data_IF_159850469489
#
_entry.id   IF_159850469489
#
_cell.length_a   1.000
_cell.length_b   1.000
_cell.length_c   1.000
_cell.angle_alpha   90.00
_cell.angle_beta   90.00
_cell.angle_gamma   90.00
#
_symmetry.space_group_name_H-M   'P 1'
#
loop_
_entity.id
_entity.type
_entity.pdbx_description
1 polymer ?
#
# COMPACT_ATOMS: atom_id res chain seq x y z
N UNK A 1 -24.98 -23.87 0.55
CA UNK A 1 -23.65 -22.57 0.71
C UNK A 1 -24.29 -21.73 1.80
N UNK A 2 -23.86 -22.08 2.96
CA UNK A 2 -23.96 -22.02 4.31
C UNK A 2 -23.32 -20.22 4.46
N UNK A 3 -23.87 -19.21 4.36
CA UNK A 3 -23.57 -17.60 4.53
C UNK A 3 -23.39 -17.43 6.30
N UNK A 4 -22.06 -16.93 6.88
CA UNK A 4 -21.77 -16.49 7.99
C UNK A 4 -21.66 -14.74 7.85
N UNK A 5 -21.88 -14.22 8.31
CA UNK A 5 -21.57 -12.69 9.24
C UNK A 5 -20.57 -12.72 9.64
N UNK A 6 -19.50 -11.23 9.58
CA UNK A 6 -18.27 -11.27 10.32
C UNK A 6 -18.81 -10.80 11.71
N UNK A 7 -17.55 -11.54 12.72
CA UNK A 7 -17.84 -10.94 14.34
C UNK A 7 -18.19 -9.14 14.17
N UNK A 8 -19.06 -8.38 14.96
CA UNK A 8 -19.07 -7.19 14.95
C UNK A 8 -17.95 -6.26 15.71
N UNK A 9 -16.93 -5.91 15.27
CA UNK A 9 -16.34 -5.30 15.71
C UNK A 9 -16.08 -3.52 15.54
N UNK A 10 -15.24 -3.05 16.76
CA UNK A 10 -15.28 -1.40 16.12
C UNK A 10 -14.32 -0.97 15.29
N UNK A 11 -14.06 -1.46 14.41
CA UNK A 11 -12.86 -1.10 13.18
C UNK A 11 -13.77 -0.43 12.43
N UNK A 12 -14.64 -0.63 12.50
CA UNK A 12 -15.55 0.40 11.20
C UNK A 12 -15.46 1.48 11.81
N UNK A 13 -15.44 2.17 12.81
CA UNK A 13 -15.32 3.16 13.41
C UNK A 13 -13.90 3.45 13.16
N UNK A 14 -12.59 3.37 13.36
CA UNK A 14 -11.90 3.70 13.62
C UNK A 14 -11.21 3.66 12.25
N UNK A 15 -11.97 2.89 11.30
CA UNK A 15 -11.05 3.72 9.76
C UNK A 15 -11.96 5.02 9.69
N UNK A 16 -13.54 5.17 10.05
CA UNK A 16 -14.25 6.46 9.62
C UNK A 16 -13.85 7.69 10.16
N UNK A 17 -12.63 7.18 11.26
CA UNK A 17 -12.09 7.95 12.45
C UNK A 17 -11.05 8.43 11.56
N UNK A 18 -9.94 7.22 10.97
CA UNK A 18 -9.20 7.92 10.17
C UNK A 18 -9.53 8.84 9.11
N UNK A 19 -10.44 8.49 8.38
CA UNK A 19 -10.75 8.96 6.94
C UNK A 19 -10.99 10.43 7.75
N UNK A 20 -11.65 10.92 8.74
CA UNK A 20 -12.12 12.58 8.59
C UNK A 20 -11.07 12.62 9.56
N UNK A 21 -10.16 12.65 10.10
CA UNK A 21 -8.85 13.40 10.65
C UNK A 21 -8.23 13.53 9.04
N UNK A 22 -7.83 12.46 8.72
CA UNK A 22 -7.15 12.63 7.44
C UNK A 22 -7.75 13.26 6.31
N UNK A 23 -9.14 14.26 6.18
CA UNK A 23 -9.90 14.77 5.34
C UNK A 23 -9.64 16.25 5.99
N UNK A 24 -9.94 16.18 7.24
CA UNK A 24 -9.59 17.74 7.82
C UNK A 24 -8.06 18.22 7.66
N UNK A 25 -7.10 17.04 8.30
CA UNK A 25 -5.90 17.49 8.05
C UNK A 25 -5.18 17.74 6.50
N UNK A 26 -5.54 17.16 5.68
CA UNK A 26 -5.11 17.48 4.03
C UNK A 26 -5.91 18.81 3.61
N UNK A 27 -7.41 19.12 4.04
CA UNK A 27 -8.18 20.34 3.71
C UNK A 27 -7.24 21.71 4.42
N UNK A 28 -7.00 21.52 5.79
CA UNK A 28 -6.53 22.53 6.34
C UNK A 28 -5.11 22.80 5.33
N UNK A 29 -4.35 21.56 4.84
CA UNK A 29 -3.19 21.79 4.40
C UNK A 29 -2.95 22.35 3.01
N UNK A 30 -4.29 22.02 2.01
CA UNK A 30 -4.06 22.67 1.07
C UNK A 30 -4.62 23.77 0.94
N UNK A 31 -5.32 24.54 1.99
CA UNK A 31 -5.52 26.39 2.35
C UNK A 31 -4.07 27.05 2.62
N UNK A 32 -3.29 26.48 3.67
CA UNK A 32 -1.96 26.55 4.12
C UNK A 32 -0.98 26.73 3.06
N UNK A 33 -1.32 25.82 1.76
CA UNK A 33 0.02 25.68 0.88
C UNK A 33 0.01 26.52 -0.31
N UNK A 34 1.12 27.46 -0.73
CA UNK A 34 0.32 28.47 -2.10
C UNK A 34 1.58 28.17 -2.94
N UNK A 35 2.62 27.05 -2.82
CA UNK A 35 3.72 26.69 -3.59
C UNK A 35 2.80 25.12 -4.51
N UNK A 36 3.02 25.51 -6.28
CA UNK A 36 2.49 24.64 -7.00
C UNK A 36 2.62 23.08 -6.99
N UNK A 37 4.10 22.79 -6.88
CA UNK A 37 4.60 21.62 -6.22
C UNK A 37 4.11 20.94 -5.47
N UNK A 38 3.97 21.16 -4.07
CA UNK A 38 3.42 20.95 -2.69
C UNK A 38 2.59 20.78 -3.01
N UNK A 39 1.61 21.50 -3.45
CA UNK A 39 -0.13 21.84 -3.82
C UNK A 39 -0.50 20.46 -4.50
N UNK A 40 0.31 20.51 -5.58
CA UNK A 40 0.16 19.23 -6.94
C UNK A 40 0.07 18.17 -6.03
N UNK A 41 1.48 17.57 -5.32
CA UNK A 41 1.41 16.47 -4.30
C UNK A 41 0.33 16.34 -3.57
N UNK A 42 0.44 17.13 -2.70
CA UNK A 42 -0.74 17.16 -1.83
C UNK A 42 -2.39 16.51 -2.32
N UNK A 43 -2.60 16.98 -3.25
CA UNK A 43 -3.92 16.69 -4.01
C UNK A 43 -4.05 15.10 -4.39
N UNK A 44 -2.99 14.85 -5.09
CA UNK A 44 -2.42 12.96 -5.83
C UNK A 44 -2.68 12.31 -4.24
N UNK A 45 -1.80 12.38 -3.59
CA UNK A 45 -1.88 12.13 -1.74
C UNK A 45 -3.07 12.25 -1.51
N UNK A 46 -4.05 12.98 -1.32
CA UNK A 46 -5.32 13.12 -1.10
C UNK A 46 -6.33 12.05 -1.67
N UNK A 47 -6.39 12.15 -3.02
CA UNK A 47 -7.18 11.19 -3.81
C UNK A 47 -6.73 9.98 -3.76
N UNK A 48 -5.03 9.55 -3.95
CA UNK A 48 -5.07 8.13 -3.36
C UNK A 48 -5.17 7.68 -2.38
N UNK A 49 -5.04 8.37 -1.33
CA UNK A 49 -4.91 7.67 0.26
C UNK A 49 -6.40 7.80 0.51
N UNK A 50 -7.49 8.50 -0.22
CA UNK A 50 -8.97 8.72 -0.17
C UNK A 50 -9.33 7.23 -0.56
N UNK A 51 -9.09 7.05 -1.52
CA UNK A 51 -9.26 6.00 -2.46
C UNK A 51 -9.04 4.70 -1.81
N UNK A 52 -7.78 4.31 -0.82
CA UNK A 52 -7.35 3.77 -0.33
C UNK A 52 -8.17 3.17 0.87
N UNK A 53 -8.76 4.15 2.03
CA UNK A 53 -9.44 4.06 2.85
C UNK A 53 -11.21 3.86 2.37
N UNK A 54 -11.71 3.98 1.70
CA UNK A 54 -13.10 3.82 0.94
C UNK A 54 -13.35 2.36 0.69
N UNK A 55 -11.67 1.84 0.06
CA UNK A 55 -11.42 0.50 -0.04
C UNK A 55 -11.58 -0.56 0.90
N UNK A 56 -11.00 0.15 1.65
CA UNK A 56 -10.88 -0.75 3.23
C UNK A 56 -12.84 -0.72 4.03
N UNK A 57 -13.11 0.64 3.99
CA UNK A 57 -14.32 0.68 4.69
C UNK A 57 -15.44 -0.40 3.63
N UNK A 58 -15.74 0.03 2.16
CA UNK A 58 -16.10 -1.31 1.49
C UNK A 58 -15.79 -2.33 2.13
N UNK A 59 -14.77 -2.82 1.72
CA UNK A 59 -13.95 -4.50 2.18
C UNK A 59 -14.66 -4.60 3.73
N UNK A 60 -14.60 -3.53 4.69
CA UNK A 60 -15.06 -4.36 6.27
C UNK A 60 -16.52 -3.99 5.84
N UNK A 61 -16.93 -3.35 5.42
CA UNK A 61 -19.16 -3.63 5.49
C UNK A 61 -19.56 -4.54 3.97
N UNK A 62 -18.71 -5.64 3.36
CA UNK A 62 -19.19 -5.88 2.25
C UNK A 62 -18.55 -7.45 2.64
N UNK A 63 -17.59 -7.85 4.04
CA UNK A 63 -17.01 -8.86 4.43
C UNK A 63 -18.18 -9.79 5.04
N UNK A 64 -17.95 -11.23 4.34
CA UNK A 64 -18.98 -12.47 4.84
C UNK A 64 -17.74 -13.82 4.68
N UNK A 65 -18.16 -14.25 5.30
CA UNK A 65 -17.64 -16.09 5.12
C UNK A 65 -18.86 -17.01 4.74
N UNK A 66 -18.77 -18.15 3.88
CA UNK A 66 -19.43 -18.97 3.32
C UNK A 66 -18.95 -20.78 3.50
N UNK A 67 -19.40 -21.63 3.87
CA UNK A 67 -18.97 -22.77 3.70
C UNK A 67 -20.05 -23.76 2.84
N UNK A 68 -19.56 -24.58 1.93
CA UNK A 68 -20.57 -25.44 1.57
C UNK A 68 -19.47 -27.36 1.83
N UNK A 69 -20.08 -27.76 1.11
CA UNK A 69 -19.55 -29.07 1.22
C UNK A 69 -18.25 -29.37 1.29
N UNK A 70 -17.78 -28.63 0.25
CA UNK A 70 -16.29 -29.04 -0.43
C UNK A 70 -15.44 -27.63 0.31
N UNK A 71 -15.89 -26.09 0.10
CA UNK A 71 -15.00 -25.14 0.44
C UNK A 71 -15.43 -23.99 1.44
N UNK A 72 -14.74 -23.37 2.19
CA UNK A 72 -14.57 -22.21 2.85
C UNK A 72 -14.44 -21.04 1.95
N UNK A 73 -15.50 -20.26 1.65
CA UNK A 73 -15.46 -18.64 1.40
C UNK A 73 -15.35 -17.46 1.91
N UNK A 74 -14.76 -16.81 1.38
CA UNK A 74 -14.28 -15.51 2.38
C UNK A 74 -14.82 -14.58 1.04
N UNK A 75 -15.97 -13.75 1.22
CA UNK A 75 -16.34 -13.11 0.35
C UNK A 75 -16.03 -11.24 0.36
N UNK A 76 -15.59 -11.01 -0.37
CA UNK A 76 -15.07 -9.65 -0.21
C UNK A 76 -16.05 -8.58 -1.30
N UNK A 77 -16.06 -7.32 -1.65
CA UNK A 77 -16.59 -6.50 -2.67
C UNK A 77 -15.73 -6.76 -4.00
N UNK A 78 -14.50 -7.06 -4.06
CA UNK A 78 -14.04 -6.86 -5.36
C UNK A 78 -13.72 -8.87 -5.55
N UNK A 79 -13.30 -9.99 -4.35
CA UNK A 79 -12.80 -10.88 -4.76
C UNK A 79 -13.38 -12.01 -4.05
N UNK A 80 -14.18 -13.04 -4.17
CA UNK A 80 -14.33 -14.79 -3.27
C UNK A 80 -13.08 -14.82 -3.68
N UNK A 81 -12.65 -15.52 -2.20
CA UNK A 81 -11.60 -16.46 -2.22
C UNK A 81 -12.03 -17.81 -1.75
N UNK A 82 -12.12 -18.75 -2.79
CA UNK A 82 -12.05 -19.85 -2.43
C UNK A 82 -11.04 -21.03 -1.47
N UNK A 83 -11.42 -21.61 -0.86
CA UNK A 83 -10.31 -22.61 0.04
C UNK A 83 -10.95 -24.06 0.38
N UNK A 84 -10.76 -24.97 -0.69
CA UNK A 84 -11.42 -26.62 -0.62
C UNK A 84 -10.68 -27.00 0.77
N UNK A 85 -11.35 -27.22 1.66
CA UNK A 85 -11.12 -28.22 3.04
C UNK A 85 -9.75 -29.22 2.64
N UNK A 86 -10.11 -30.24 1.37
CA UNK A 86 -8.69 -30.60 1.25
C UNK A 86 -7.27 -29.79 1.43
N UNK A 87 -7.23 -28.68 1.37
CA UNK A 87 -6.00 -27.82 0.91
C UNK A 87 -5.77 -27.31 2.79
N UNK A 88 -6.33 -27.61 3.85
CA UNK A 88 -6.42 -26.86 4.81
C UNK A 88 -5.31 -28.28 5.66
N UNK A 89 -4.30 -27.70 5.96
CA UNK A 89 -3.43 -28.50 6.74
C UNK A 89 -3.66 -28.20 8.60
N UNK A 90 -4.03 -27.27 8.74
CA UNK A 90 -4.50 -27.15 9.82
C UNK A 90 -5.03 -25.61 10.28
N UNK A 91 -6.39 -25.92 11.71
CA UNK A 91 -6.40 -24.95 11.85
C UNK A 91 -6.38 -23.89 13.30
N UNK A 92 -6.34 -23.08 13.78
CA UNK A 92 -5.54 -22.65 14.92
C UNK A 92 -6.98 -21.29 15.35
N UNK A 93 -7.26 -21.63 16.57
CA UNK A 93 -8.05 -20.53 17.47
C UNK A 93 -7.18 -19.55 18.55
N UNK A 94 -7.50 -18.14 17.96
CA UNK A 94 -6.99 -17.65 18.93
C UNK A 94 -7.84 -16.42 19.83
N UNK A 95 -7.86 -16.03 21.08
CA UNK A 95 -9.19 -14.61 21.40
C UNK A 95 -7.83 -13.61 21.66
N UNK A 96 -7.66 -11.88 22.06
CA UNK A 96 -7.15 -11.41 22.13
C UNK A 96 -6.86 -10.70 21.61
N UNK A 97 -5.63 -9.42 21.62
CA UNK A 97 -5.05 -8.97 20.85
C UNK A 97 -4.15 -9.38 19.95
N UNK A 98 -4.27 -8.92 18.63
CA UNK A 98 -4.03 -8.83 17.18
C UNK A 98 -2.21 -9.08 17.19
N UNK A 99 -1.53 -9.96 17.75
CA UNK A 99 0.13 -9.52 18.21
C UNK A 99 0.55 -9.72 16.40
N UNK A 100 1.11 -8.80 15.98
CA UNK A 100 1.74 -9.37 14.58
C UNK A 100 2.50 -7.64 13.95
N UNK A 101 2.72 -7.54 13.13
CA UNK A 101 3.60 -6.63 12.13
C UNK A 101 2.67 -6.56 11.05
N UNK A 102 2.03 -5.04 10.54
CA UNK A 102 1.09 -4.96 9.83
C UNK A 102 2.02 -5.01 8.40
N UNK A 103 1.79 -5.84 7.03
CA UNK A 103 2.89 -5.42 6.01
C UNK A 103 1.51 -4.82 5.41
N UNK A 104 0.68 -4.84 5.19
CA UNK A 104 -0.26 -4.29 3.97
C UNK A 104 -1.80 -4.36 4.85
N UNK A 105 -2.51 -3.25 4.23
CA UNK A 105 -3.61 -3.19 4.85
C UNK A 105 -3.98 -1.72 5.95
N UNK A 106 -5.07 -2.10 6.40
CA UNK A 106 -5.27 -1.48 8.02
C UNK A 106 -5.62 -2.15 9.15
N UNK A 107 -5.27 -2.10 10.16
CA UNK A 107 -5.04 -3.32 11.35
C UNK A 107 -5.13 -1.99 12.65
N UNK A 108 -5.61 -2.85 13.84
CA UNK A 108 -4.57 -2.50 14.74
C UNK A 108 -4.86 -3.92 15.79
N UNK A 109 -5.14 -3.81 17.04
CA UNK A 109 -4.93 -4.91 18.50
C UNK A 109 -6.70 -5.84 18.22
N UNK A 110 -7.78 -4.89 17.90
CA UNK A 110 -8.94 -5.50 17.72
C UNK A 110 -9.29 -6.32 16.33
N UNK A 111 -8.37 -5.40 15.22
CA UNK A 111 -8.98 -5.88 14.47
C UNK A 111 -8.42 -5.76 13.14
N UNK A 112 -7.59 -6.70 11.61
CA UNK A 112 -7.15 -6.48 10.79
C UNK A 112 -7.49 -7.31 9.41
N UNK A 113 -7.70 -6.00 7.88
CA UNK A 113 -7.58 -5.97 7.05
C UNK A 113 -6.61 -6.25 6.14
N UNK A 114 -5.89 -7.34 5.24
CA UNK A 114 -4.78 -6.56 4.62
C UNK A 114 -3.80 -8.58 5.08
N UNK A 115 -2.86 -7.74 5.42
CA UNK A 115 -2.10 -8.65 5.30
C UNK A 115 -1.05 -8.35 6.69
N UNK A 116 -0.58 -9.56 7.35
CA UNK A 116 0.42 -8.84 8.55
C UNK A 116 0.93 -10.05 9.31
N UNK A 117 2.09 -10.00 9.08
CA UNK A 117 3.03 -11.13 10.28
C UNK A 117 2.37 -11.52 11.35
N UNK A 118 2.21 -12.34 11.84
CA UNK A 118 1.25 -13.04 13.21
C UNK A 118 2.36 -13.62 14.01
N UNK A 119 2.66 -12.90 14.82
CA UNK A 119 3.60 -13.82 15.76
C UNK A 119 3.30 -15.52 16.10
N UNK A 120 4.33 -16.38 15.61
CA UNK A 120 4.31 -17.86 15.80
C UNK A 120 3.64 -18.43 14.34
N UNK A 121 2.72 -17.48 13.80
CA UNK A 121 1.62 -18.23 12.14
C UNK A 121 2.91 -17.79 11.01
N UNK A 122 3.31 -16.70 11.46
CA UNK A 122 3.75 -15.95 9.96
C UNK A 122 2.99 -15.06 9.10
N UNK A 123 3.18 -14.80 8.00
CA UNK A 123 2.70 -14.03 6.84
C UNK A 123 1.16 -14.76 6.62
N UNK A 124 0.20 -14.00 7.24
CA UNK A 124 -1.12 -13.78 6.87
C UNK A 124 -2.20 -12.83 6.56
N UNK A 125 -3.35 -13.48 5.14
CA UNK A 125 -4.13 -12.53 4.64
C UNK A 125 -5.23 -12.53 6.06
N UNK A 126 -5.29 -11.28 6.90
CA UNK A 126 -6.43 -10.91 7.26
C UNK A 126 -7.64 -10.69 7.23
N UNK A 127 -8.52 -11.22 7.63
CA UNK A 127 -9.94 -10.82 7.12
C UNK A 127 -10.89 -10.77 8.75
N UNK A 128 -10.40 -10.28 9.45
CA UNK A 128 -10.15 -10.11 10.75
C UNK A 128 -11.14 -9.19 11.36
N UNK A 129 -12.54 -8.61 11.67
CA UNK A 129 -13.43 -7.72 12.33
C UNK A 129 -13.42 -7.58 13.85
N UNK A 130 -13.19 -8.54 13.93
CA UNK A 130 -12.82 -8.46 15.77
C UNK A 130 -11.89 -9.60 16.42
N UNK A 131 -11.27 -9.32 17.52
CA UNK A 131 -10.22 -9.97 17.82
C UNK A 131 -11.06 -10.92 19.25
N UNK A 132 -12.19 -11.52 18.74
CA UNK A 132 -12.97 -12.48 19.52
C UNK A 132 -12.52 -13.48 18.70
N UNK A 133 -12.68 -15.17 19.18
CA UNK A 133 -12.94 -16.11 18.28
C UNK A 133 -12.12 -15.75 16.76
N UNK A 134 -10.94 -15.58 16.68
CA UNK A 134 -10.30 -15.57 15.52
C UNK A 134 -9.81 -16.84 15.24
N UNK A 135 -10.39 -17.30 13.74
CA UNK A 135 -9.88 -18.37 13.36
C UNK A 135 -8.32 -18.20 12.62
N UNK A 136 -7.67 -18.87 12.57
CA UNK A 136 -6.51 -19.15 11.51
C UNK A 136 -6.46 -20.23 10.73
N UNK A 137 -6.10 -19.99 9.61
CA UNK A 137 -6.44 -21.35 8.59
C UNK A 137 -4.85 -21.53 8.33
N UNK A 138 -4.41 -22.65 8.07
CA UNK A 138 -3.39 -22.99 7.52
C UNK A 138 -3.71 -23.60 5.84
N UNK A 139 -3.41 -22.76 4.92
CA UNK A 139 -3.85 -23.17 3.40
C UNK A 139 -2.66 -23.65 2.81
N UNK A 140 -1.77 -24.95 2.76
CA UNK A 140 -0.31 -25.11 1.73
C UNK A 140 0.64 -23.96 2.23
N UNK A 141 1.18 -23.01 1.48
CA UNK A 141 1.88 -22.25 1.63
C UNK A 141 1.48 -20.91 2.29
N UNK A 142 0.17 -20.52 2.74
CA UNK A 142 -0.30 -19.54 2.72
C UNK A 142 -1.03 -19.67 4.26
N UNK A 143 -1.66 -18.31 5.06
CA UNK A 143 -2.36 -18.55 6.01
C UNK A 143 -3.33 -17.63 6.30
N UNK A 144 -4.63 -18.10 6.13
CA UNK A 144 -5.87 -16.83 6.41
C UNK A 144 -5.83 -16.80 7.91
N UNK A 145 -6.91 -15.37 8.50
CA UNK A 145 -7.62 -15.39 9.49
C UNK A 145 -8.46 -14.80 9.12
N UNK A 146 -9.98 -15.15 9.82
CA UNK A 146 -11.31 -15.00 9.69
C UNK A 146 -11.54 -15.09 11.14
N UNK A 147 -13.34 -13.81 11.38
CA UNK A 147 -13.71 -13.84 12.81
C UNK A 147 -15.17 -14.00 12.43
N UNK A 148 -15.95 -15.76 11.66
CA UNK A 148 -17.66 -15.80 11.97
C UNK A 148 -18.18 -15.51 13.30
N UNK A 149 -19.16 -14.34 13.43
CA UNK A 149 -20.44 -14.95 14.42
C UNK A 149 -20.68 -15.65 14.69
N UNK A 150 -21.15 -16.55 14.22
CA UNK A 150 -21.12 -17.96 14.66
C UNK A 150 -20.01 -19.10 14.88
N UNK A 151 -19.23 -18.46 15.59
CA UNK A 151 -17.96 -19.49 15.88
C UNK A 151 -18.47 -21.08 16.11
N UNK A 152 -19.54 -21.06 17.10
CA UNK A 152 -19.71 -22.45 17.04
C UNK A 152 -20.11 -23.31 15.99
N UNK A 153 -21.09 -22.80 14.97
CA UNK A 153 -21.45 -23.32 13.81
C UNK A 153 -20.14 -23.66 12.90
N UNK A 154 -19.60 -22.67 13.07
CA UNK A 154 -18.39 -22.19 11.68
C UNK A 154 -17.63 -23.67 12.68
N UNK A 155 -16.81 -23.92 13.71
CA UNK A 155 -15.80 -24.15 13.95
C UNK A 155 -16.57 -25.99 14.02
N UNK A 156 -17.45 -26.34 14.00
CA UNK A 156 -18.06 -27.92 14.14
C UNK A 156 -17.81 -28.37 12.41
N UNK A 157 -17.68 -27.13 11.47
CA UNK A 157 -17.95 -27.83 10.38
C UNK A 157 -16.81 -28.00 9.64
N UNK A 158 -15.45 -27.32 10.88
CA UNK A 158 -14.41 -27.58 10.20
C UNK A 158 -14.00 -29.15 10.84
N UNK A 159 -14.70 -29.28 12.28
CA UNK A 159 -14.61 -30.61 12.56
C UNK A 159 -14.91 -31.34 11.99
N UNK A 160 -16.11 -31.53 11.20
CA UNK A 160 -17.01 -32.10 10.68
C UNK A 160 -16.23 -32.97 9.70
N UNK A 161 -15.37 -31.66 8.50
CA UNK A 161 -14.62 -31.96 7.66
C UNK A 161 -13.05 -32.79 7.67
N UNK A 162 -12.97 -33.31 9.08
CA UNK A 162 -11.86 -33.40 9.98
C UNK A 162 -10.58 -33.02 9.65
N UNK A 163 -10.91 -31.21 10.06
CA UNK A 163 -10.14 -30.51 10.01
C UNK A 163 -9.41 -30.28 11.58
N UNK A 164 -7.76 -30.59 11.79
CA UNK A 164 -7.05 -30.92 12.73
C UNK A 164 -6.89 -29.18 13.74
N UNK A 165 -7.20 -28.95 15.21
CA UNK A 165 -6.71 -27.87 15.64
C UNK A 165 -5.43 -28.27 16.24
N UNK A 166 -4.69 -27.27 15.60
CA UNK A 166 -3.20 -27.71 16.41
C UNK A 166 -2.51 -26.35 15.96
N UNK A 167 -1.46 -26.41 16.61
CA UNK A 167 -0.01 -25.03 16.75
C UNK A 167 1.09 -25.81 15.54
N UNK A 168 1.15 -24.40 14.61
CA UNK A 168 1.99 -24.29 13.71
C UNK A 168 2.75 -23.06 13.99
N UNK A 169 4.92 -23.52 13.60
CA UNK A 169 5.85 -22.27 13.66
C UNK A 169 5.60 -21.77 12.00
N UNK A 170 6.02 -20.81 12.35
CA UNK A 170 6.51 -20.14 10.83
C UNK A 170 7.60 -20.92 9.81
N UNK A 171 7.45 -21.66 8.66
CA UNK A 171 8.60 -21.78 7.63
C UNK A 171 9.76 -21.23 8.06
N UNK A 172 10.65 -21.19 8.13
CA UNK A 172 12.11 -20.57 7.66
C UNK A 172 11.97 -19.72 6.57
N UNK A 173 12.52 -18.67 6.80
CA UNK A 173 12.38 -17.26 6.28
C UNK A 173 13.36 -17.61 4.69
N UNK A 174 12.53 -17.99 4.04
CA UNK A 174 13.37 -18.22 2.13
C UNK A 174 14.09 -17.27 1.79
N UNK A 175 14.98 -17.07 1.65
CA UNK A 175 16.32 -16.20 0.85
C UNK A 175 15.76 -15.85 -0.59
N UNK A 176 14.75 -14.47 -0.02
CA UNK A 176 13.72 -14.01 -1.66
C UNK A 176 14.97 -13.06 -2.39
N UNK A 177 15.70 -13.56 -3.88
CA UNK A 177 16.07 -12.79 -4.63
C UNK A 177 15.47 -11.75 -5.22
N UNK A 178 15.07 -10.69 -5.03
CA UNK A 178 14.52 -9.71 -5.64
C UNK A 178 14.65 -9.06 -7.01
N UNK A 179 15.76 -9.14 -7.36
CA UNK A 179 16.82 -8.62 -8.62
C UNK A 179 16.21 -9.82 -9.56
N UNK A 180 15.97 -10.88 -9.48
CA UNK A 180 15.71 -11.59 -10.14
C UNK A 180 13.86 -11.70 -10.63
N UNK A 181 12.89 -10.82 -9.96
CA UNK A 181 11.84 -10.68 -10.06
C UNK A 181 11.76 -9.59 -11.37
N UNK A 182 10.74 -9.71 -12.56
CA UNK A 182 10.39 -8.11 -13.42
C UNK A 182 9.96 -7.30 -12.64
N UNK A 183 8.63 -7.66 -11.62
CA UNK A 183 7.30 -7.02 -11.44
C UNK A 183 8.61 -5.89 -10.03
N UNK A 184 9.78 -6.16 -9.77
CA UNK A 184 10.37 -5.26 -9.08
C UNK A 184 11.83 -4.42 -10.02
N UNK A 185 12.38 -5.10 -10.93
CA UNK A 185 13.13 -4.74 -11.35
C UNK A 185 13.03 -3.58 -12.46
N UNK A 186 11.78 -4.08 -13.18
CA UNK A 186 11.16 -3.10 -14.22
C UNK A 186 10.89 -1.72 -13.66
N UNK A 187 9.70 -1.68 -12.43
CA UNK A 187 9.81 -0.05 -12.30
C UNK A 187 11.37 0.51 -11.05
N UNK A 188 11.93 -0.11 -10.94
CA UNK A 188 13.58 0.19 -10.86
C UNK A 188 13.88 0.80 -11.70
N UNK A 189 13.95 0.42 -12.70
CA UNK A 189 15.09 0.82 -13.98
C UNK A 189 14.57 2.11 -14.74
N UNK A 190 12.67 2.17 -14.80
CA UNK A 190 12.04 3.11 -15.32
C UNK A 190 12.34 4.20 -14.08
N UNK A 191 12.04 4.00 -12.93
CA UNK A 191 12.51 5.13 -11.90
C UNK A 191 13.46 5.61 -12.00
N UNK A 192 15.11 5.11 -12.54
CA UNK A 192 16.41 5.37 -12.58
C UNK A 192 16.41 6.18 -14.20
N UNK A 193 15.41 5.55 -15.07
CA UNK A 193 15.94 6.88 -16.25
C UNK A 193 14.94 8.05 -16.22
N UNK A 194 14.19 7.46 -15.66
CA UNK A 194 13.15 8.91 -15.00
C UNK A 194 14.19 10.06 -14.62
N UNK A 195 14.79 9.68 -13.16
CA UNK A 195 15.19 10.17 -12.36
C UNK A 195 16.67 11.06 -13.20
N UNK A 196 16.94 10.38 -13.98
CA UNK A 196 18.37 10.70 -14.76
C UNK A 196 17.79 11.93 -15.71
N UNK A 197 16.80 11.52 -16.57
CA UNK A 197 16.06 12.25 -17.47
C UNK A 197 15.91 13.63 -16.61
N UNK A 198 15.13 13.89 -15.67
CA UNK A 198 14.73 14.98 -14.78
C UNK A 198 15.95 15.64 -14.22
N UNK A 199 17.12 15.08 -14.12
CA UNK A 199 18.41 15.69 -13.21
C UNK A 199 19.18 16.17 -14.66
N UNK A 200 19.30 15.26 -15.58
CA UNK A 200 20.21 15.74 -16.88
C UNK A 200 19.59 17.34 -17.92
N UNK A 201 18.36 16.52 -18.23
CA UNK A 201 17.40 17.59 -19.42
C UNK A 201 17.80 18.90 -18.91
N UNK A 202 17.07 19.75 -17.84
CA UNK A 202 17.39 21.17 -17.81
C UNK A 202 19.03 21.24 -17.67
N UNK A 203 19.73 20.56 -17.36
CA UNK A 203 21.25 20.71 -16.79
C UNK A 203 21.60 21.16 -18.59
N UNK A 204 21.21 20.46 -19.55
CA UNK A 204 21.66 19.76 -20.80
C UNK A 204 21.11 20.86 -21.70
N UNK A 205 19.73 21.65 -21.19
CA UNK A 205 19.25 22.72 -21.98
C UNK A 205 19.97 24.25 -21.31
N UNK A 206 20.39 24.17 -20.35
CA UNK A 206 21.12 25.27 -19.88
C UNK A 206 22.97 24.98 -20.87
N UNK A 207 23.55 24.12 -20.39
CA UNK A 207 24.59 23.98 -21.85
C UNK A 207 24.44 24.03 -23.02
N UNK A 208 23.36 24.05 -24.04
CA UNK A 208 23.31 24.49 -25.05
C UNK A 208 22.81 25.81 -25.04
N UNK A 209 22.69 26.53 -24.40
CA UNK A 209 21.75 27.82 -24.31
C UNK A 209 20.30 27.75 -25.03
N UNK A 210 19.95 26.94 -24.36
CA UNK A 210 18.59 26.46 -24.95
C UNK A 210 17.41 26.99 -24.07
N UNK A 211 17.40 27.51 -22.73
CA UNK A 211 16.71 27.88 -21.99
C UNK A 211 16.44 29.60 -22.00
N UNK A 212 15.77 29.98 -21.71
CA UNK A 212 15.41 31.61 -22.21
C UNK A 212 16.05 32.13 -21.14
N UNK A 213 16.85 33.73 -21.14
CA UNK A 213 17.54 33.90 -20.12
C UNK A 213 16.81 34.90 -18.91
N UNK A 214 15.50 34.57 -18.80
CA UNK A 214 14.51 34.86 -17.39
C UNK A 214 13.83 33.56 -17.78
N UNK A 215 13.63 32.53 -16.52
CA UNK A 215 12.77 31.47 -16.48
C UNK A 215 12.01 31.85 -14.67
N UNK A 216 10.75 31.32 -14.73
CA UNK A 216 10.03 30.99 -13.75
C UNK A 216 11.12 30.04 -12.71
N UNK A 217 11.19 30.27 -10.88
CA UNK A 217 11.98 29.08 -10.01
C UNK A 217 10.73 28.59 -9.31
N UNK A 218 9.77 29.48 -8.74
CA UNK A 218 8.53 29.14 -8.28
C UNK A 218 7.41 29.44 -8.51
N UNK A 219 6.87 28.57 -8.24
CA UNK A 219 4.80 28.51 -8.86
C UNK A 219 4.06 29.17 -7.94
N UNK A 220 3.17 29.75 -7.58
CA UNK A 220 1.79 29.72 -6.68
C UNK A 220 1.20 27.91 -6.99
N UNK A 221 -0.32 28.02 -6.18
CA UNK A 221 -1.01 27.47 -6.59
C UNK A 221 -1.77 26.96 -7.70
N UNK A 222 -1.96 28.37 -8.15
CA UNK A 222 -2.69 28.07 -9.95
C UNK A 222 -1.61 28.16 -10.83
N UNK A 223 -0.60 27.92 -10.94
CA UNK A 223 0.47 27.47 -11.71
C UNK A 223 1.49 29.02 -12.45
N UNK A 224 0.61 30.14 -11.27
CA UNK A 224 1.35 31.62 -12.34
C UNK A 224 2.77 31.63 -11.49
N UNK A 225 3.98 32.35 -12.38
CA UNK A 225 4.91 32.62 -11.35
C UNK A 225 5.45 33.53 -10.53
N UNK A 226 6.08 33.32 -9.50
CA UNK A 226 5.76 34.27 -7.87
C UNK A 226 7.30 34.53 -8.29
N UNK A 227 8.02 33.68 -8.78
CA UNK A 227 9.67 34.23 -8.63
C UNK A 227 10.17 34.12 -9.89
N UNK A 228 11.10 34.96 -10.67
CA UNK A 228 11.82 34.56 -11.56
C UNK A 228 13.04 34.99 -11.99
N UNK A 229 14.36 33.83 -12.37
CA UNK A 229 15.51 33.79 -12.09
C UNK A 229 16.19 33.42 -13.78
N UNK A 230 17.37 33.19 -13.78
CA UNK A 230 18.17 32.77 -14.87
C UNK A 230 17.76 31.35 -15.22
N UNK A 231 18.17 31.04 -16.09
CA UNK A 231 18.28 29.77 -16.86
C UNK A 231 19.29 28.54 -16.45
N UNK A 232 20.21 29.42 -15.74
CA UNK A 232 21.22 28.90 -14.86
C UNK A 232 20.85 27.76 -13.24
N UNK A 233 19.67 29.54 -12.88
CA UNK A 233 19.17 28.62 -11.42
C UNK A 233 18.04 28.23 -11.38
N UNK A 234 17.37 28.00 -12.71
CA UNK A 234 16.12 26.91 -13.31
C UNK A 234 16.61 25.93 -13.22
N UNK A 235 17.59 25.56 -13.82
CA UNK A 235 18.45 24.60 -14.12
C UNK A 235 18.87 23.69 -12.89
N UNK A 236 19.51 24.12 -12.02
CA UNK A 236 19.63 23.60 -10.37
C UNK A 236 18.65 23.12 -9.65
N UNK A 237 17.90 24.29 -9.95
CA UNK A 237 16.59 23.61 -8.91
C UNK A 237 16.17 22.55 -9.34
N UNK A 238 16.07 22.32 -10.90
CA UNK A 238 15.45 20.97 -11.25
C UNK A 238 16.60 20.17 -11.18
N UNK A 239 17.62 19.97 -11.11
CA UNK A 239 18.40 19.33 -10.72
C UNK A 239 18.18 18.48 -9.14
N UNK A 240 18.37 19.55 -8.39
CA UNK A 240 17.64 19.37 -7.00
C UNK A 240 16.63 18.62 -6.56
N UNK A 241 15.33 18.71 -7.54
CA UNK A 241 14.54 17.58 -7.83
C UNK A 241 14.57 16.18 -8.19
N UNK A 242 15.59 16.49 -8.96
CA UNK A 242 16.54 14.72 -9.21
C UNK A 242 16.50 13.93 -8.38
N UNK A 243 18.17 14.93 -8.07
CA UNK A 243 18.83 14.87 -5.93
C UNK A 243 17.91 13.88 -5.32
N UNK A 244 16.55 14.82 -5.11
CA UNK A 244 15.50 14.40 -4.05
C UNK A 244 14.87 12.43 -4.22
N UNK A 245 14.43 12.84 -5.86
CA UNK A 245 13.71 11.19 -6.34
C UNK A 245 14.91 10.79 -6.52
N UNK A 246 16.29 10.55 -6.59
CA UNK A 246 17.24 9.81 -6.21
C UNK A 246 17.19 9.37 -4.70
N UNK A 247 17.43 10.19 -3.74
CA UNK A 247 17.06 9.82 -2.14
C UNK A 247 15.84 8.50 -2.22
N UNK A 248 14.60 9.26 -2.78
CA UNK A 248 13.45 8.78 -2.24
C UNK A 248 13.70 7.56 -3.26
N UNK A 249 14.09 7.15 -4.23
CA UNK A 249 14.31 5.99 -4.74
C UNK A 249 15.33 4.62 -3.64
N UNK A 250 15.87 5.32 -3.11
CA UNK A 250 17.17 4.60 -2.57
C UNK A 250 16.06 4.42 -1.15
N UNK A 251 15.71 5.01 -0.68
CA UNK A 251 14.83 4.45 0.68
C UNK A 251 13.58 3.77 -0.01
N UNK A 252 13.10 3.51 -0.75
CA UNK A 252 12.16 3.01 -1.51
C UNK A 252 13.01 1.35 -1.81
N UNK A 253 13.91 1.33 -2.40
CA UNK A 253 14.86 0.11 -2.73
C UNK A 253 14.90 -0.74 -1.32
N UNK A 254 15.17 0.01 0.29
CA UNK A 254 15.87 -0.64 0.79
C UNK A 254 14.43 -1.35 1.46
N UNK A 255 13.56 -0.23 1.61
CA UNK A 255 12.32 -0.96 2.32
C UNK A 255 11.76 -2.04 1.64
N UNK A 256 11.93 -1.94 0.56
CA UNK A 256 11.49 -3.45 -0.69
C UNK A 256 12.36 -4.44 0.41
N UNK A 257 13.39 -4.37 0.36
CA UNK A 257 14.54 -5.73 0.83
C UNK A 257 14.13 -5.66 2.07
N UNK A 258 13.65 -5.26 3.18
CA UNK A 258 13.33 -5.01 4.17
C UNK A 258 11.70 -5.96 4.34
N UNK A 259 10.98 -5.96 3.42
CA UNK A 259 9.73 -6.90 3.44
C UNK A 259 9.74 -7.38 2.76
N UNK A 260 10.36 -7.83 1.35
CA UNK A 260 10.69 -8.91 1.32
C UNK A 260 10.94 -10.34 1.56
N UNK A 261 11.62 -10.38 2.97
CA UNK A 261 11.53 -11.42 3.83
C UNK A 261 10.11 -11.89 4.40
N UNK A 262 9.11 -11.07 4.21
CA UNK A 262 7.96 -11.16 4.57
C UNK A 262 6.71 -11.65 3.32
N UNK A 263 6.97 -10.43 2.73
CA UNK A 263 6.17 -10.70 1.66
C UNK A 263 6.66 -10.07 0.34
N UNK A 264 6.69 -11.00 -0.47
CA UNK A 264 7.20 -10.27 -2.34
C UNK A 264 6.50 -9.71 -2.85
N UNK A 265 5.24 -9.67 -2.71
CA UNK A 265 4.10 -8.70 -3.49
C UNK A 265 4.02 -7.07 -3.13
N UNK A 266 4.65 -7.62 -1.42
CA UNK A 266 3.97 -5.94 -0.65
C UNK A 266 5.65 -5.23 -1.08
N UNK A 267 7.18 -5.86 -1.09
CA UNK A 267 8.13 -5.46 -1.33
C UNK A 267 7.61 -4.42 -2.91
N UNK A 268 7.08 -5.27 -3.78
CA UNK A 268 7.28 -4.25 -5.05
C UNK A 268 6.72 -3.35 -5.16
N UNK A 269 5.45 -3.05 -4.51
CA UNK A 269 4.78 -1.64 -4.26
C UNK A 269 5.51 -0.43 -4.04
N UNK A 270 6.51 -0.68 -3.22
CA UNK A 270 7.84 0.41 -2.95
C UNK A 270 8.13 0.85 -4.02
N UNK A 271 8.67 0.43 -4.85
CA UNK A 271 9.36 0.69 -6.36
C UNK A 271 8.19 1.00 -7.32
N UNK A 272 7.07 0.40 -7.47
CA UNK A 272 6.16 1.55 -7.81
C UNK A 272 5.29 3.32 -7.38
N UNK A 273 5.92 3.18 -5.74
CA UNK A 273 5.42 4.18 -4.93
C UNK A 273 6.56 5.20 -5.87
N UNK A 274 7.50 4.90 -5.29
CA UNK A 274 8.93 5.42 -6.28
C UNK A 274 8.94 5.91 -7.78
N UNK A 275 8.46 4.94 -8.42
CA UNK A 275 7.64 5.06 -10.30
C UNK A 275 7.34 6.49 -10.00
N UNK A 276 6.00 6.56 -9.31
CA UNK A 276 4.89 7.19 -9.22
C UNK A 276 5.23 8.69 -8.97
N UNK A 277 5.77 8.40 -8.35
CA UNK A 277 6.58 10.11 -7.51
C UNK A 277 7.80 10.58 -8.51
N UNK A 278 8.50 9.88 -9.13
CA UNK A 278 9.47 10.19 -10.36
C UNK A 278 8.46 10.65 -11.63
N UNK A 279 7.49 10.33 -12.28
CA UNK A 279 6.88 10.35 -13.28
C UNK A 279 6.09 11.52 -12.73
N UNK A 280 5.64 11.88 -11.46
CA UNK A 280 5.18 13.23 -11.26
C UNK A 280 5.65 14.31 -11.51
N UNK A 281 7.03 14.33 -11.05
CA UNK A 281 8.37 15.91 -10.74
C UNK A 281 8.29 15.39 -12.56
N UNK A 282 8.66 14.70 -13.05
CA UNK A 282 9.02 14.79 -14.49
C UNK A 282 7.95 15.60 -15.12
N UNK A 283 6.25 14.91 -15.03
CA UNK A 283 5.68 15.99 -16.14
C UNK A 283 5.15 16.98 -15.54
N UNK A 284 5.74 17.42 -14.21
CA UNK A 284 5.15 18.99 -13.89
C UNK A 284 6.62 19.98 -14.25
N UNK A 285 8.22 19.29 -14.70
CA UNK A 285 9.42 19.79 -15.51
C UNK A 285 9.02 20.00 -17.07
N UNK A 286 8.04 19.20 -17.37
CA UNK A 286 7.98 19.11 -18.76
C UNK A 286 6.75 20.00 -19.08
N UNK A 287 6.31 20.03 -18.01
CA UNK A 287 4.52 21.40 -18.45
C UNK A 287 5.37 22.69 -17.94
N UNK A 288 6.39 22.90 -17.25
CA UNK A 288 7.37 24.14 -17.41
C UNK A 288 8.00 24.45 -17.98
N UNK A 289 8.77 23.35 -18.90
CA UNK A 289 9.66 23.58 -20.34
C UNK A 289 8.11 23.97 -21.38
N UNK A 290 7.35 23.40 -21.37
CA UNK A 290 6.68 23.69 -22.51
C UNK A 290 6.11 25.22 -22.53
N UNK A 291 5.92 25.27 -21.44
CA UNK A 291 4.85 26.75 -21.09
C UNK A 291 5.77 27.98 -20.94
N UNK A 292 7.11 27.78 -20.50
CA UNK A 292 8.24 28.91 -20.49
C UNK A 292 9.18 28.45 -21.03
N UNK A 293 9.21 27.89 -21.75
CA UNK A 293 10.62 27.80 -23.06
C UNK A 293 10.17 28.49 -24.24
#
# INVERSE_FOLDING_TARGET
MEIYKPCKGKGIYYILGLLLIYVLFFTAGLFLVNTYILFSLLKIAFVVITAYLLYYILQYTTLKYGTDEKNIYIINFIKTIKIPYEEIDYYKVEEGNINGVKLSGISNNNFALGKSVIKKIGTTNMYVTSNKNIIYLKVNEKNYAITPMDFKNFKAVLEKNNEVESDWTRDEEKHISLHKDRGFMVPLILSSIIIFVLTLNPFILYLTNKLPSSMPLNFDSSFLPVDKGTGKQFAFNQMIYGVLNMAILFCMYYASHFYAKYDKKSAKKYMYISLLIAAAFLIIQIRILLTFR
#
